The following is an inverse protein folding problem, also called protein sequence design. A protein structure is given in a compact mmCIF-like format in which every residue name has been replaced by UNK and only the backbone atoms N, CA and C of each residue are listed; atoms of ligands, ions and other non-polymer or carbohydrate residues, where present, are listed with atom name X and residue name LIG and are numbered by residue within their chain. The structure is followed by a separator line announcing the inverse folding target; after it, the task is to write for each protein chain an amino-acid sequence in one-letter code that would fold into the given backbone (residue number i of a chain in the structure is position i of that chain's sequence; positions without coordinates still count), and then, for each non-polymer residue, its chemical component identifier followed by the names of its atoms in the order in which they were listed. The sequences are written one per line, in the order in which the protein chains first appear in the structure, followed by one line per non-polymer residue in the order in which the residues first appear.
data_IF_530962351780
#
_entry.id   IF_530962351780
#
_cell.length_a   1.000
_cell.length_b   1.000
_cell.length_c   1.000
_cell.angle_alpha   90.00
_cell.angle_beta   90.00
_cell.angle_gamma   90.00
#
_symmetry.space_group_name_H-M   'P 1'
#
loop_
_entity.id
_entity.type
_entity.pdbx_description
1 polymer ?
#
# COMPACT_ATOMS: atom_id res chain seq x y z
N UNK A 1 -71.52 35.91 -30.79
CA UNK A 1 -70.50 34.35 -31.10
C UNK A 1 -69.31 34.61 -30.82
N UNK A 2 -69.55 34.10 -29.32
CA UNK A 2 -68.03 33.78 -28.44
C UNK A 2 -67.49 32.50 -28.51
N UNK A 3 -66.17 32.92 -28.93
CA UNK A 3 -65.35 31.43 -29.28
C UNK A 3 -64.36 31.28 -28.09
N UNK A 4 -65.00 30.46 -27.08
CA UNK A 4 -64.10 30.11 -25.93
C UNK A 4 -62.93 29.43 -26.50
N UNK A 5 -61.75 30.10 -26.28
CA UNK A 5 -60.26 29.86 -26.61
C UNK A 5 -59.59 29.85 -24.87
N UNK A 6 -59.93 28.14 -24.58
CA UNK A 6 -59.00 27.86 -23.21
C UNK A 6 -59.20 26.45 -22.84
N UNK A 7 -57.57 26.25 -23.40
CA UNK A 7 -57.26 24.74 -23.37
C UNK A 7 -55.82 25.05 -23.92
N UNK A 8 -55.07 25.16 -22.78
CA UNK A 8 -53.24 24.77 -23.61
C UNK A 8 -52.68 24.63 -21.96
N UNK A 9 -52.81 25.56 -20.82
CA UNK A 9 -51.61 25.45 -20.06
C UNK A 9 -51.63 24.24 -19.58
N UNK A 10 -52.36 23.15 -18.94
CA UNK A 10 -51.74 22.28 -18.28
C UNK A 10 -50.64 20.75 -19.30
N UNK A 11 -50.77 21.11 -20.24
CA UNK A 11 -49.89 20.77 -21.31
C UNK A 11 -48.13 21.15 -20.78
N UNK A 12 -48.54 22.58 -20.32
CA UNK A 12 -47.00 23.27 -20.36
C UNK A 12 -47.08 22.93 -19.30
N UNK A 13 -47.50 23.02 -17.82
CA UNK A 13 -47.21 22.72 -16.61
C UNK A 13 -46.75 21.06 -16.40
N UNK A 14 -47.36 20.12 -16.89
CA UNK A 14 -46.62 18.70 -17.00
C UNK A 14 -45.01 18.85 -17.78
N UNK A 15 -44.61 19.52 -18.54
CA UNK A 15 -43.42 19.77 -19.41
C UNK A 15 -42.48 20.55 -18.26
N UNK A 16 -43.09 21.34 -17.43
CA UNK A 16 -42.27 21.62 -16.48
C UNK A 16 -42.07 21.04 -15.30
N UNK A 17 -42.31 20.15 -15.17
CA UNK A 17 -42.89 19.15 -13.86
C UNK A 17 -41.53 18.35 -14.30
N UNK A 18 -42.01 17.94 -15.43
CA UNK A 18 -40.74 16.94 -16.16
C UNK A 18 -39.33 16.97 -16.19
N UNK A 19 -38.74 18.51 -16.29
CA UNK A 19 -38.19 19.03 -16.70
C UNK A 19 -37.07 19.48 -15.24
N UNK A 20 -37.95 19.74 -14.37
CA UNK A 20 -37.82 19.43 -13.17
C UNK A 20 -37.35 18.20 -12.54
N UNK A 21 -38.03 17.16 -13.29
CA UNK A 21 -37.50 15.96 -12.43
C UNK A 21 -36.17 15.81 -12.94
N UNK A 22 -36.59 15.68 -14.32
CA UNK A 22 -35.12 14.93 -14.86
C UNK A 22 -33.72 15.95 -14.54
N UNK A 23 -33.66 17.12 -14.31
CA UNK A 23 -32.57 18.02 -13.95
C UNK A 23 -31.78 17.53 -12.09
N UNK A 24 -32.85 17.15 -11.27
CA UNK A 24 -32.69 16.45 -10.29
C UNK A 24 -32.10 15.14 -10.37
N UNK A 25 -32.70 14.22 -11.78
CA UNK A 25 -31.77 13.19 -11.34
C UNK A 25 -30.63 12.75 -11.96
N UNK A 26 -30.86 14.51 -12.77
CA UNK A 26 -29.20 14.24 -13.79
C UNK A 26 -28.29 14.77 -12.16
N UNK A 27 -28.75 15.87 -11.35
CA UNK A 27 -27.70 16.05 -10.42
C UNK A 27 -27.31 15.09 -9.40
N UNK A 28 -27.89 13.81 -9.44
CA UNK A 28 -27.84 12.70 -8.62
C UNK A 28 -26.88 11.87 -9.48
N UNK A 29 -26.96 11.95 -10.37
CA UNK A 29 -25.90 11.04 -11.11
C UNK A 29 -24.44 11.51 -11.39
N UNK A 30 -24.65 13.00 -11.30
CA UNK A 30 -23.72 13.02 -11.51
C UNK A 30 -22.24 13.51 -10.19
N UNK A 31 -23.46 13.56 -9.16
CA UNK A 31 -23.21 13.50 -7.51
C UNK A 31 -22.88 12.19 -7.27
N UNK A 32 -23.64 11.35 -7.90
CA UNK A 32 -22.75 9.66 -7.70
C UNK A 32 -21.63 9.49 -8.38
N UNK A 33 -21.86 9.87 -9.66
CA UNK A 33 -20.19 9.67 -10.52
C UNK A 33 -19.07 10.58 -9.76
N UNK A 34 -19.31 11.48 -9.07
CA UNK A 34 -17.67 11.96 -8.26
C UNK A 34 -17.88 10.97 -6.76
N UNK A 35 -18.90 10.58 -6.09
CA UNK A 35 -17.95 9.41 -5.27
C UNK A 35 -17.97 8.29 -6.02
N UNK A 36 -18.38 7.67 -6.91
CA UNK A 36 -17.72 6.47 -7.11
C UNK A 36 -16.25 6.69 -7.91
N UNK A 37 -15.42 7.67 -8.16
CA UNK A 37 -14.61 8.06 -8.54
C UNK A 37 -13.81 8.24 -7.48
N UNK A 38 -14.28 8.82 -6.30
CA UNK A 38 -13.35 8.99 -5.15
C UNK A 38 -13.30 7.40 -4.55
N UNK A 39 -14.50 6.99 -4.38
CA UNK A 39 -14.02 5.36 -3.93
C UNK A 39 -13.00 4.91 -4.81
N UNK A 40 -13.45 4.44 -5.85
CA UNK A 40 -12.00 4.13 -6.65
C UNK A 40 -10.87 4.19 -6.11
N UNK A 41 -10.77 5.65 -6.05
CA UNK A 41 -9.48 6.36 -5.75
C UNK A 41 -8.72 6.30 -4.42
N UNK A 42 -9.73 5.73 -3.53
CA UNK A 42 -9.27 5.11 -2.17
C UNK A 42 -8.64 3.93 -2.11
N UNK A 43 -9.71 2.97 -3.03
CA UNK A 43 -9.74 1.77 -3.13
C UNK A 43 -8.08 1.33 -3.76
N UNK A 44 -7.39 2.15 -4.63
CA UNK A 44 -6.42 2.18 -5.54
C UNK A 44 -5.51 2.40 -4.34
N UNK A 45 -5.03 3.23 -3.85
CA UNK A 45 -4.72 3.82 -2.45
C UNK A 45 -4.13 2.65 -1.56
N UNK A 46 -5.59 2.00 -1.17
CA UNK A 46 -5.56 1.45 -0.02
C UNK A 46 -4.66 0.28 -0.57
N UNK A 47 -5.17 -0.40 -1.64
CA UNK A 47 -4.42 -1.82 -2.26
C UNK A 47 -3.01 -1.44 -2.37
N UNK A 48 -2.55 -0.44 -3.08
CA UNK A 48 -1.11 -0.11 -2.56
C UNK A 48 -0.46 -0.21 -1.67
N UNK A 49 -1.25 -0.01 -0.42
CA UNK A 49 -0.69 0.54 1.02
C UNK A 49 -0.78 -1.24 1.53
N UNK A 50 -1.70 -1.83 1.21
CA UNK A 50 -1.80 -3.18 1.60
C UNK A 50 -0.63 -4.22 1.12
N UNK A 51 -0.03 -4.12 -0.59
CA UNK A 51 1.25 -4.96 -1.26
C UNK A 51 2.19 -4.29 -0.45
N UNK A 52 2.62 -3.01 -0.26
CA UNK A 52 4.01 -2.52 0.40
C UNK A 52 3.66 -2.98 1.56
N UNK A 53 2.98 -3.42 2.37
CA UNK A 53 2.67 -4.23 3.83
C UNK A 53 3.12 -5.22 3.78
N UNK A 54 2.26 -5.71 2.90
CA UNK A 54 2.61 -7.32 3.11
C UNK A 54 4.69 -7.62 2.90
N UNK A 55 4.89 -6.79 1.36
CA UNK A 55 6.09 -7.03 1.30
C UNK A 55 7.18 -6.59 2.42
N UNK A 56 7.32 -5.50 2.98
CA UNK A 56 7.28 -5.27 4.21
C UNK A 56 7.60 -6.34 5.34
N UNK A 57 6.22 -7.02 5.42
CA UNK A 57 6.32 -8.01 6.47
C UNK A 57 7.76 -9.13 6.52
N UNK A 58 7.53 -9.22 4.75
CA UNK A 58 8.17 -11.05 4.21
C UNK A 58 9.69 -10.22 4.35
N UNK A 59 9.97 -8.71 4.17
CA UNK A 59 11.43 -8.69 4.18
C UNK A 59 12.29 -8.48 5.43
N UNK A 60 11.14 -8.22 6.26
CA UNK A 60 11.42 -8.07 7.81
C UNK A 60 11.38 -9.95 8.68
N UNK A 61 10.41 -10.31 7.98
CA UNK A 61 10.47 -12.13 8.57
C UNK A 61 12.11 -12.92 8.34
N UNK A 62 12.27 -12.60 6.76
CA UNK A 62 13.63 -12.96 6.52
C UNK A 62 15.24 -11.86 6.82
N UNK A 63 14.72 -11.01 7.52
CA UNK A 63 15.96 -10.04 8.59
C UNK A 63 16.33 -10.73 9.77
N UNK A 64 14.84 -11.28 9.97
CA UNK A 64 14.76 -11.98 11.46
C UNK A 64 15.52 -13.40 11.64
N UNK A 65 15.26 -13.78 10.18
CA UNK A 65 16.29 -15.34 10.00
C UNK A 65 17.02 -15.12 10.07
N UNK A 66 17.88 -14.10 9.30
CA UNK A 66 19.25 -13.89 9.12
C UNK A 66 20.17 -13.40 10.96
N UNK A 67 19.44 -12.86 11.24
CA UNK A 67 19.27 -12.19 12.86
C UNK A 67 19.71 -13.62 13.39
N UNK A 68 18.53 -14.31 13.83
CA UNK A 68 18.85 -15.30 14.08
C UNK A 68 19.79 -16.56 13.92
N UNK A 69 20.42 -16.80 12.78
CA UNK A 69 21.43 -17.24 12.23
C UNK A 69 23.06 -16.48 12.71
N UNK A 70 22.83 -15.22 12.65
CA UNK A 70 24.06 -14.51 12.72
C UNK A 70 24.15 -15.06 14.63
N UNK A 71 23.32 -14.69 14.75
CA UNK A 71 23.11 -14.68 16.76
C UNK A 71 23.72 -16.10 17.12
N UNK A 72 23.45 -17.43 16.28
CA UNK A 72 23.78 -18.52 17.20
C UNK A 72 25.16 -18.68 15.59
N UNK A 73 25.89 -17.98 15.29
CA UNK A 73 27.03 -18.19 14.70
C UNK A 73 28.09 -17.68 15.52
N UNK A 74 27.57 -16.40 15.92
CA UNK A 74 28.70 -15.81 16.73
C UNK A 74 29.10 -16.33 18.58
N UNK A 75 27.97 -17.31 18.68
CA UNK A 75 27.90 -18.16 19.86
C UNK A 75 28.87 -19.41 19.61
N UNK A 76 29.55 -19.84 18.42
CA UNK A 76 30.31 -20.90 18.28
C UNK A 76 31.03 -20.46 18.12
N UNK A 77 32.56 -21.43 19.23
CA UNK A 77 33.83 -21.83 19.37
C UNK A 77 34.48 -21.53 17.67
N UNK A 78 34.19 -21.65 16.32
CA UNK A 78 34.40 -21.07 15.28
C UNK A 78 34.60 -19.18 15.44
N UNK A 79 33.20 -18.74 15.52
CA UNK A 79 33.92 -17.47 15.35
C UNK A 79 34.99 -16.98 17.05
N UNK A 80 34.53 -17.44 17.96
CA UNK A 80 35.73 -17.27 19.12
C UNK A 80 36.95 -17.26 18.41
N UNK A 81 37.81 -18.50 17.68
CA UNK A 81 39.02 -18.51 17.04
C UNK A 81 39.50 -17.73 16.29
N UNK A 82 38.54 -17.29 15.41
CA UNK A 82 38.39 -16.42 14.01
C UNK A 82 38.65 -15.36 14.56
N UNK A 83 37.76 -14.67 15.93
CA UNK A 83 38.01 -13.13 16.54
C UNK A 83 39.44 -13.43 17.13
N UNK A 84 39.88 -14.59 17.78
CA UNK A 84 40.78 -14.35 18.44
C UNK A 84 42.31 -14.66 17.63
N UNK A 85 42.34 -15.36 16.31
CA UNK A 85 43.56 -14.96 15.38
C UNK A 85 43.44 -13.53 15.13
N UNK A 86 42.12 -12.95 14.67
CA UNK A 86 42.50 -11.72 13.52
C UNK A 86 42.87 -10.49 14.61
N UNK A 87 41.83 -10.77 15.92
CA UNK A 87 42.62 -9.81 17.01
C UNK A 87 43.50 -9.91 17.80
N UNK A 88 43.55 -11.07 18.52
CA UNK A 88 45.07 -11.21 19.41
C UNK A 88 46.09 -11.96 19.03
N UNK A 89 46.01 -12.60 17.57
CA UNK A 89 47.13 -12.89 16.74
C UNK A 89 47.21 -14.79 17.14
N UNK A 90 46.16 -14.85 18.03
CA UNK A 90 46.44 -16.47 18.90
C UNK A 90 46.35 -17.34 18.13
N UNK A 91 47.02 -18.47 17.76
CA UNK A 91 47.20 -19.40 16.76
C UNK A 91 47.32 -20.67 17.89
N UNK A 92 46.78 -22.00 17.29
CA UNK A 92 46.50 -22.90 18.42
C UNK A 92 48.27 -23.56 17.99
N UNK A 93 48.34 -23.92 19.36
CA UNK A 93 50.19 -24.58 20.17
C UNK A 93 50.76 -25.61 18.71
N UNK A 94 49.94 -26.10 17.76
CA UNK A 94 50.30 -27.16 16.68
C UNK A 94 50.14 -25.87 15.32
N UNK A 95 50.36 -24.86 15.50
CA UNK A 95 49.49 -24.24 14.46
C UNK A 95 51.03 -23.03 14.36
N UNK A 96 51.47 -22.30 13.44
CA UNK A 96 52.52 -21.59 13.14
C UNK A 96 51.77 -20.12 12.73
N UNK A 97 51.78 -19.05 13.40
CA UNK A 97 51.51 -17.60 13.09
C UNK A 97 52.58 -16.81 11.95
N UNK A 98 51.57 -16.79 11.05
CA UNK A 98 52.70 -16.25 9.66
C UNK A 98 51.77 -14.94 9.44
N UNK A 99 52.77 -13.44 9.77
CA UNK A 99 52.08 -12.64 9.46
C UNK A 99 52.40 -12.00 8.07
N UNK A 100 51.68 -11.31 7.42
CA UNK A 100 52.01 -10.75 6.15
C UNK A 100 52.90 -9.47 6.79
N UNK A 101 54.30 -9.55 6.20
CA UNK A 101 54.80 -8.01 6.24
C UNK A 101 54.59 -7.18 5.40
N UNK A 102 54.26 -6.26 5.81
CA UNK A 102 53.34 -5.23 5.04
C UNK A 102 54.75 -4.58 4.38
#
# INVERSE_FOLDING_TARGET
MARKKKKNKGILENKLSIAFVTTVVLAMAIALGVKVNSIKKELASREAYNQKVVEKLDSEEQRAKKLEEQRKYVQTDSYIIEMAREKLGLVFPNEIAIKAEK
#
